data_IF_462818061897
#
_entry.id   IF_462818061897
#
_cell.length_a   1.000
_cell.length_b   1.000
_cell.length_c   1.000
_cell.angle_alpha   90.00
_cell.angle_beta   90.00
_cell.angle_gamma   90.00
#
_symmetry.space_group_name_H-M   'P 1'
#
loop_
_entity.id
_entity.type
_entity.pdbx_description
1 polymer ?
#
# COMPACT_ATOMS: atom_id res chain seq x y z
N UNK A 1 17.30 23.85 0.89
CA UNK A 1 17.03 22.67 0.52
C UNK A 1 17.14 22.34 -0.41
N UNK A 2 17.59 21.17 -1.46
CA UNK A 2 17.74 20.81 -2.85
C UNK A 2 15.59 20.49 -3.09
N UNK A 3 15.23 20.87 -3.94
CA UNK A 3 13.81 20.36 -4.51
C UNK A 3 14.13 18.89 -4.83
N UNK A 4 13.21 17.68 -4.70
CA UNK A 4 12.77 16.46 -5.15
C UNK A 4 12.17 16.54 -6.26
N UNK A 5 12.15 15.57 -7.16
CA UNK A 5 11.78 15.27 -8.12
C UNK A 5 10.49 14.18 -7.96
N UNK A 6 9.03 15.31 -7.98
CA UNK A 6 7.78 14.59 -7.66
C UNK A 6 7.33 13.24 -8.51
N UNK A 7 7.81 13.20 -9.32
CA UNK A 7 7.42 11.87 -10.51
C UNK A 7 8.34 10.98 -9.96
N UNK A 8 9.66 11.25 -9.22
CA UNK A 8 10.84 9.87 -8.66
C UNK A 8 10.22 9.27 -7.43
N UNK A 9 9.41 10.27 -6.60
CA UNK A 9 9.02 10.10 -5.13
C UNK A 9 7.80 9.65 -5.30
N UNK A 10 6.76 10.14 -6.37
CA UNK A 10 5.64 9.38 -6.45
C UNK A 10 5.61 7.80 -7.22
N UNK A 11 6.61 7.20 -7.92
CA UNK A 11 7.07 6.12 -8.35
C UNK A 11 7.51 5.27 -7.05
N UNK A 12 8.57 6.24 -6.34
CA UNK A 12 8.92 4.96 -5.02
C UNK A 12 7.56 4.67 -4.53
N UNK A 13 7.29 5.63 -4.13
CA UNK A 13 5.86 5.47 -3.03
C UNK A 13 4.72 4.53 -3.32
N UNK A 14 3.88 4.33 -5.27
CA UNK A 14 3.36 3.97 -5.91
C UNK A 14 4.07 2.11 -6.14
N UNK A 15 5.28 1.82 -6.12
CA UNK A 15 6.05 1.03 -5.98
C UNK A 15 6.42 0.22 -4.47
N UNK A 16 6.37 0.67 -3.69
CA UNK A 16 6.39 0.67 -2.35
C UNK A 16 4.81 0.06 -1.77
N UNK A 17 3.72 0.94 -2.05
CA UNK A 17 2.81 0.64 -1.42
C UNK A 17 1.83 -0.64 -2.61
N UNK A 18 2.08 -1.02 -3.82
CA UNK A 18 1.92 -1.87 -4.47
C UNK A 18 2.44 -3.41 -3.90
N UNK A 19 4.28 -2.95 -3.70
CA UNK A 19 4.63 -4.22 -3.47
C UNK A 19 4.37 -4.82 -1.39
N UNK A 20 3.62 -4.05 -1.17
CA UNK A 20 2.96 -4.23 0.26
C UNK A 20 1.91 -5.13 -0.13
N UNK A 21 1.12 -4.96 -0.88
CA UNK A 21 -0.40 -5.65 -1.78
C UNK A 21 -0.14 -6.96 -2.22
N UNK A 22 0.88 -6.77 -3.00
CA UNK A 22 1.45 -8.19 -3.62
C UNK A 22 2.34 -9.21 -2.78
N UNK A 23 2.90 -8.95 -1.40
CA UNK A 23 2.84 -9.81 -0.46
C UNK A 23 1.40 -9.95 0.13
N UNK A 24 0.38 -9.11 0.73
CA UNK A 24 -0.88 -9.66 0.87
C UNK A 24 -1.27 -10.48 0.05
N UNK A 25 -1.54 -10.14 -1.42
CA UNK A 25 -1.84 -11.23 -2.08
C UNK A 25 -1.44 -12.47 -2.61
N UNK A 26 0.17 -12.45 -1.95
CA UNK A 26 0.68 -13.98 -2.34
C UNK A 26 0.48 -14.59 -0.63
N UNK A 27 0.39 -13.97 0.33
CA UNK A 27 -0.08 -14.76 1.60
C UNK A 27 -1.95 -15.18 1.29
N UNK A 28 -2.45 -14.26 0.85
CA UNK A 28 -4.28 -15.19 0.56
C UNK A 28 -3.55 -16.30 0.10
N UNK A 29 -3.14 -16.20 -1.69
CA UNK A 29 -2.94 -17.77 -2.68
C UNK A 29 -2.08 -18.90 -1.33
N UNK A 30 -1.41 -18.82 -0.19
CA UNK A 30 -1.02 -19.87 0.79
C UNK A 30 -1.69 -19.64 2.03
N UNK A 31 -3.11 -19.38 2.11
CA UNK A 31 -4.13 -19.64 2.88
C UNK A 31 -3.68 -18.90 4.21
N UNK A 32 -2.89 -18.05 4.21
CA UNK A 32 -1.60 -17.59 5.54
C UNK A 32 -2.91 -15.85 6.26
N UNK A 33 -3.15 -15.56 5.60
CA UNK A 33 -3.56 -13.74 5.90
C UNK A 33 -4.64 -14.31 6.80
N UNK A 34 -5.22 -15.17 7.10
CA UNK A 34 -6.55 -14.95 8.78
C UNK A 34 -5.53 -15.35 9.75
N UNK A 35 -4.57 -15.97 10.00
CA UNK A 35 -3.88 -16.04 10.94
C UNK A 35 -3.08 -14.91 10.96
N UNK A 36 -2.84 -14.01 9.80
CA UNK A 36 -1.91 -12.56 9.84
C UNK A 36 -3.02 -11.79 10.55
N UNK A 37 -3.78 -11.69 10.13
CA UNK A 37 -5.19 -10.34 10.53
C UNK A 37 -5.32 -10.80 11.84
N UNK A 38 -6.04 -12.39 12.43
CA UNK A 38 -6.08 -12.36 14.14
C UNK A 38 -5.05 -11.85 14.90
N UNK A 39 -3.78 -12.51 14.37
CA UNK A 39 -2.44 -11.48 15.03
C UNK A 39 -2.45 -9.94 15.05
N UNK A 40 -2.43 -9.15 13.75
CA UNK A 40 -2.67 -8.22 14.02
C UNK A 40 -3.79 -7.35 14.37
N UNK A 41 -5.33 -7.69 15.11
CA UNK A 41 -6.14 -7.34 15.44
C UNK A 41 -5.76 -7.89 16.66
N UNK A 42 -5.38 -8.93 17.31
CA UNK A 42 -4.73 -9.18 18.61
C UNK A 42 -3.98 -7.89 19.65
N UNK A 43 -2.84 -7.68 18.60
CA UNK A 43 -2.13 -6.69 18.72
C UNK A 43 -2.66 -5.21 19.59
N UNK A 44 -3.79 -4.91 18.40
CA UNK A 44 -4.90 -3.65 19.16
C UNK A 44 -5.63 -4.22 20.03
N UNK A 45 -5.84 -5.23 20.79
CA UNK A 45 -7.02 -5.72 21.56
C UNK A 45 -8.39 -5.74 20.97
N UNK A 46 -8.20 -5.67 19.68
CA UNK A 46 -9.43 -6.26 18.83
C UNK A 46 -9.70 -7.70 18.61
N UNK A 47 -10.97 -7.93 18.35
CA UNK A 47 -11.05 -9.51 17.56
C UNK A 47 -11.76 -8.52 16.58
N UNK A 48 -11.24 -10.17 15.64
CA UNK A 48 -10.88 -9.66 13.59
C UNK A 48 -12.89 -10.24 13.67
N UNK A 49 -13.55 -9.66 13.02
CA UNK A 49 -15.02 -9.85 12.91
C UNK A 49 -14.97 -10.52 11.33
N UNK A 50 -14.10 -10.25 10.68
CA UNK A 50 -13.90 -10.65 8.97
C UNK A 50 -12.97 -12.04 8.46
N UNK A 51 -13.34 -12.33 7.69
CA UNK A 51 -13.21 -13.30 7.46
C UNK A 51 -12.42 -13.68 5.78
N UNK A 52 -11.71 -13.71 5.70
CA UNK A 52 -10.84 -13.59 4.37
C UNK A 52 -11.26 -14.50 3.36
N UNK A 53 -11.14 -14.00 2.19
CA UNK A 53 -12.08 -14.50 1.02
C UNK A 53 -11.32 -15.64 0.43
N UNK A 54 -11.37 -16.61 -0.16
CA UNK A 54 -10.85 -17.55 -1.12
C UNK A 54 -9.83 -16.29 -2.55
N UNK A 55 -8.32 -16.74 -2.83
CA UNK A 55 -7.84 -16.62 -3.78
C UNK A 55 -8.43 -15.76 -4.83
N UNK A 56 -8.28 -14.57 -5.35
CA UNK A 56 -9.08 -14.72 -6.95
C UNK A 56 -7.72 -13.72 -7.85
N UNK A 57 -7.55 -14.14 -8.80
CA UNK A 57 -6.35 -13.32 -9.83
C UNK A 57 -6.76 -11.94 -10.17
N UNK A 58 -8.23 -11.65 -10.44
CA UNK A 58 -8.50 -10.95 -11.10
C UNK A 58 -8.21 -9.65 -9.69
N UNK A 59 -8.84 -10.09 -8.42
CA UNK A 59 -8.80 -9.10 -7.61
C UNK A 59 -7.43 -8.22 -6.67
N UNK A 60 -6.60 -9.57 -6.82
CA UNK A 60 -5.55 -9.41 -6.25
C UNK A 60 -4.60 -8.45 -7.42
N UNK A 61 -5.19 -8.70 -8.96
CA UNK A 61 -4.13 -8.01 -9.36
C UNK A 61 -4.71 -6.36 -9.34
N UNK A 62 -6.18 -6.32 -9.68
CA UNK A 62 -6.71 -4.63 -9.53
C UNK A 62 -6.64 -4.46 -7.96
N UNK A 63 -5.76 -4.92 -6.69
CA UNK A 63 -5.61 -4.26 -5.69
C UNK A 63 -3.82 -3.60 -6.05
N UNK A 64 -3.37 -4.49 -6.67
CA UNK A 64 -2.07 -4.06 -7.03
C UNK A 64 -1.73 -2.92 -8.00
N UNK A 65 -2.52 -3.05 -8.44
CA UNK A 65 -2.73 -2.00 -9.50
C UNK A 65 -3.72 -0.83 -9.03
N UNK A 66 -4.86 -0.66 -8.22
CA UNK A 66 -5.14 0.56 -7.81
C UNK A 66 -4.06 1.00 -6.59
N UNK A 67 -3.74 0.04 -5.82
CA UNK A 67 -2.78 1.21 -4.60
C UNK A 67 -1.35 1.39 -5.14
N UNK A 68 -1.15 0.78 -6.56
CA UNK A 68 0.48 1.51 -6.87
C UNK A 68 -0.19 2.71 -7.30
N UNK A 69 -1.42 2.98 -8.07
CA UNK A 69 -1.70 4.54 -8.90
C UNK A 69 -1.83 5.17 -7.12
N UNK A 70 -2.58 4.76 -6.33
CA UNK A 70 -3.01 5.55 -5.30
C UNK A 70 -1.90 6.21 -4.41
N UNK A 71 -1.17 4.78 -3.91
CA UNK A 71 0.50 4.71 -3.67
C UNK A 71 1.13 6.72 -4.17
N UNK A 72 1.37 6.03 -5.69
CA UNK A 72 1.98 7.28 -6.80
C UNK A 72 1.58 8.12 -6.69
N UNK A 73 0.26 8.59 -6.52
CA UNK A 73 -0.55 10.13 -6.24
C UNK A 73 -0.40 10.40 -5.10
N UNK A 74 -0.37 10.16 -4.06
CA UNK A 74 0.16 10.10 -2.63
C UNK A 74 1.69 10.83 -2.84
N UNK A 75 2.80 10.18 -3.17
CA UNK A 75 4.32 10.41 -3.38
C UNK A 75 4.32 11.60 -4.33
N UNK A 76 3.68 11.98 -5.06
CA UNK A 76 3.72 13.08 -6.01
C UNK A 76 3.41 14.28 -5.15
N UNK A 77 1.85 13.97 -4.66
CA UNK A 77 1.26 15.67 -3.83
C UNK A 77 2.09 15.91 -2.99
N UNK A 78 2.98 14.97 -1.94
CA UNK A 78 3.59 15.05 -1.09
C UNK A 78 4.74 15.63 -1.42
N UNK A 79 5.43 15.85 -2.68
CA UNK A 79 6.48 15.94 -2.88
C UNK A 79 6.09 17.15 -3.81
N UNK A 80 5.25 17.92 -4.26
CA UNK A 80 4.66 18.72 -5.32
C UNK A 80 4.47 19.74 -3.72
N UNK A 81 3.75 19.38 -2.88
CA UNK A 81 3.80 20.05 -1.46
C UNK A 81 5.01 20.81 -0.34
N UNK A 82 5.63 20.02 -0.75
CA UNK A 82 7.06 19.83 -0.13
C UNK A 82 7.93 20.94 -0.88
N UNK A 83 7.93 20.89 -2.01
CA UNK A 83 8.70 21.98 -3.13
C UNK A 83 7.94 23.22 -3.03
N UNK A 84 7.05 23.45 -3.15
CA UNK A 84 5.92 24.82 -2.73
C UNK A 84 6.15 25.49 -1.70
N UNK A 85 6.39 24.69 -0.47
CA UNK A 85 6.98 25.21 0.63
C UNK A 85 8.54 25.62 1.25
N UNK A 86 9.25 25.38 0.21
CA UNK A 86 10.49 25.81 0.21
C UNK A 86 10.67 27.34 -0.44
N UNK A 87 11.08 27.90 0.82
CA UNK A 87 11.29 29.40 0.46
C UNK A 87 12.55 29.73 -1.01
N UNK A 88 12.53 30.42 -1.57
CA UNK A 88 13.11 30.64 -3.23
C UNK A 88 14.39 31.01 -2.32
#
# INVERSE_FOLDING_TARGET
>A
MKKCNPFTVGLYSGLLIGFCHLVWAVLVSLGLVQAWMDFMFSLHFLNNPFQVGTFDMTTAVSLIIVTSVVGYGFGWVAMWVWNGMQKK
#
